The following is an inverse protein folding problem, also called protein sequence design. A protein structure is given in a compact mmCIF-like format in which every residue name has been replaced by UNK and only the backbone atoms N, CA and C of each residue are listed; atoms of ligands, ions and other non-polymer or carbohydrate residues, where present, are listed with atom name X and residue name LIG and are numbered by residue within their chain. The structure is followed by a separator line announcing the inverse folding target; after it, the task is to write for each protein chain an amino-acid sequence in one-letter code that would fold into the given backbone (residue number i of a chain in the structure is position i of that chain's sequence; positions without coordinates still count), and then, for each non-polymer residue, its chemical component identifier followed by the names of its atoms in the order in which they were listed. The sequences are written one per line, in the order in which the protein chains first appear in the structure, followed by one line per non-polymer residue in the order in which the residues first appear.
data_IF_372199630968
#
_entry.id   IF_372199630968
#
_cell.length_a   1.000
_cell.length_b   1.000
_cell.length_c   1.000
_cell.angle_alpha   90.00
_cell.angle_beta   90.00
_cell.angle_gamma   90.00
#
_symmetry.space_group_name_H-M   'P 1'
#
loop_
_entity.id
_entity.type
_entity.pdbx_description
1 polymer ?
#
# COMPACT_ATOMS: atom_id res chain seq x y z
N UNK A 1 -26.46 50.19 9.79
CA UNK A 1 -25.90 49.12 10.83
C UNK A 1 -25.53 47.69 10.03
N UNK A 2 -24.44 47.62 10.16
CA UNK A 2 -23.87 45.76 9.59
C UNK A 2 -23.57 45.44 10.75
N UNK A 3 -24.38 44.22 10.97
CA UNK A 3 -24.45 43.53 12.36
C UNK A 3 -22.68 42.50 12.16
N UNK A 4 -22.38 43.22 13.90
CA UNK A 4 -21.02 42.28 14.03
C UNK A 4 -21.36 41.27 14.66
N UNK A 5 -20.74 39.82 14.03
CA UNK A 5 -20.98 38.55 14.73
C UNK A 5 -19.61 38.56 15.48
N UNK A 6 -19.68 38.68 17.04
CA UNK A 6 -18.90 37.86 17.88
C UNK A 6 -18.64 37.17 18.21
N UNK A 7 -17.41 35.84 17.39
CA UNK A 7 -17.60 34.84 17.53
C UNK A 7 -16.52 34.68 18.94
N UNK A 8 -17.17 33.98 20.04
CA UNK A 8 -16.33 33.69 21.20
C UNK A 8 -16.27 32.70 21.41
N UNK A 9 -15.34 31.78 21.47
CA UNK A 9 -14.60 30.52 21.95
C UNK A 9 -14.64 30.09 23.66
N UNK A 10 -16.11 29.58 23.72
CA UNK A 10 -16.01 29.20 25.09
C UNK A 10 -14.91 28.37 25.52
N UNK A 11 -14.84 27.42 26.89
CA UNK A 11 -13.97 26.70 27.53
C UNK A 11 -13.93 25.05 26.87
N UNK A 12 -15.09 25.43 26.65
CA UNK A 12 -15.51 23.67 25.71
C UNK A 12 -15.00 23.62 24.30
N UNK A 13 -15.09 24.30 23.72
CA UNK A 13 -14.45 24.98 22.27
C UNK A 13 -15.87 25.38 21.21
N UNK A 14 -16.70 25.43 22.10
CA UNK A 14 -17.89 25.78 21.31
C UNK A 14 -17.85 27.51 21.11
N UNK A 15 -18.33 27.99 19.42
CA UNK A 15 -18.61 29.14 19.39
C UNK A 15 -19.43 29.85 19.87
N UNK A 16 -19.82 30.70 20.45
CA UNK A 16 -21.27 31.30 20.23
C UNK A 16 -21.34 32.77 19.41
N UNK A 17 -22.39 32.66 18.43
CA UNK A 17 -21.97 33.91 17.54
C UNK A 17 -22.80 35.58 18.65
N UNK A 18 -21.98 36.04 19.16
CA UNK A 18 -23.31 37.41 19.52
C UNK A 18 -23.23 38.39 17.95
N UNK A 19 -24.55 38.91 18.31
CA UNK A 19 -25.35 40.32 17.97
C UNK A 19 -24.34 41.33 17.77
N UNK A 20 -23.31 42.28 18.10
CA UNK A 20 -23.08 43.63 18.02
C UNK A 20 -22.73 44.70 16.96
N UNK A 21 -23.76 45.87 16.87
CA UNK A 21 -23.56 46.79 16.25
C UNK A 21 -22.67 47.47 16.12
N UNK A 22 -21.56 47.63 14.76
CA UNK A 22 -20.69 48.98 14.64
C UNK A 22 -20.94 49.60 13.55
N UNK A 23 -20.74 50.85 13.64
CA UNK A 23 -20.99 51.79 12.54
C UNK A 23 -20.09 52.44 11.84
N UNK A 24 -19.04 51.57 11.68
CA UNK A 24 -17.94 52.20 10.76
C UNK A 24 -17.47 51.01 9.34
N UNK A 25 -17.01 50.89 8.55
CA UNK A 25 -16.68 49.79 7.04
C UNK A 25 -15.41 49.66 7.87
N UNK A 26 -14.21 50.50 8.32
CA UNK A 26 -12.64 49.78 8.62
C UNK A 26 -12.52 49.05 9.71
N UNK A 27 -13.77 48.68 10.70
CA UNK A 27 -13.91 47.94 11.81
C UNK A 27 -14.10 47.14 11.31
N UNK A 28 -15.04 46.64 9.94
CA UNK A 28 -15.75 45.31 9.80
C UNK A 28 -14.60 44.49 9.27
N UNK A 29 -13.72 45.32 8.50
CA UNK A 29 -12.69 44.93 7.70
C UNK A 29 -11.57 44.25 8.78
N UNK A 30 -11.17 45.17 9.61
CA UNK A 30 -10.09 44.82 10.99
C UNK A 30 -10.49 43.02 11.26
N UNK A 31 -11.92 43.13 11.87
CA UNK A 31 -12.42 42.07 12.72
C UNK A 31 -12.79 40.60 11.50
N UNK A 32 -12.80 41.14 10.29
CA UNK A 32 -12.80 39.92 9.38
C UNK A 32 -11.32 39.09 9.21
N UNK A 33 -10.20 39.89 9.24
CA UNK A 33 -9.03 39.89 9.19
C UNK A 33 -8.61 39.30 10.47
N UNK A 34 -8.71 39.79 11.64
CA UNK A 34 -8.66 38.87 12.78
C UNK A 34 -9.25 37.61 13.30
N UNK A 35 -10.42 37.30 12.84
CA UNK A 35 -11.03 36.04 12.21
C UNK A 35 -10.18 35.16 11.60
N UNK A 36 -10.01 35.42 10.26
CA UNK A 36 -8.85 34.65 9.18
C UNK A 36 -8.09 34.42 10.25
N UNK A 37 -7.20 35.10 10.65
CA UNK A 37 -5.88 34.92 11.15
C UNK A 37 -6.50 34.00 12.42
N UNK A 38 -7.11 34.21 13.08
CA UNK A 38 -7.79 32.66 14.05
C UNK A 38 -7.89 31.59 13.91
N UNK A 39 -8.47 31.48 12.42
CA UNK A 39 -8.99 30.15 11.73
C UNK A 39 -7.63 29.57 11.34
N UNK A 40 -6.82 30.57 10.78
CA UNK A 40 -5.40 29.85 10.47
C UNK A 40 -4.42 29.77 11.14
N UNK A 41 -4.50 30.20 12.45
CA UNK A 41 -3.63 29.35 13.76
C UNK A 41 -4.25 28.46 14.11
N UNK A 42 -5.88 27.97 14.13
CA UNK A 42 -6.53 26.70 14.71
C UNK A 42 -6.87 25.78 13.86
N UNK A 43 -7.03 26.02 12.54
CA UNK A 43 -6.77 24.98 11.14
C UNK A 43 -5.17 24.74 10.83
N UNK A 44 -4.19 25.31 11.84
CA UNK A 44 -3.15 24.94 11.59
C UNK A 44 -2.63 23.29 12.89
N UNK A 45 -3.52 23.48 13.70
CA UNK A 45 -3.12 22.70 14.95
C UNK A 45 -4.56 21.73 15.14
N UNK A 46 -5.52 21.21 14.07
CA UNK A 46 -6.32 20.73 14.61
C UNK A 46 -7.69 20.30 13.50
N UNK A 47 -7.78 19.80 12.40
CA UNK A 47 -8.74 19.37 11.30
C UNK A 47 -9.80 19.15 12.09
N UNK A 48 -10.29 18.72 13.07
CA UNK A 48 -11.40 18.13 14.27
C UNK A 48 -12.03 19.85 14.32
N UNK A 49 -11.11 20.32 14.97
CA UNK A 49 -11.75 21.87 15.25
C UNK A 49 -12.17 22.33 14.08
N UNK A 50 -11.73 22.61 12.69
CA UNK A 50 -12.13 22.97 11.69
C UNK A 50 -13.66 22.28 11.24
N UNK A 51 -13.73 21.09 11.82
CA UNK A 51 -15.32 20.49 11.25
C UNK A 51 -15.98 21.11 12.46
N UNK A 52 -15.40 21.40 13.59
CA UNK A 52 -16.81 21.94 14.70
C UNK A 52 -17.05 23.15 14.70
N UNK A 53 -16.13 24.02 14.00
CA UNK A 53 -16.48 25.47 13.30
C UNK A 53 -17.49 25.25 12.33
N UNK A 54 -16.94 24.69 11.02
CA UNK A 54 -17.81 24.79 10.14
C UNK A 54 -19.67 24.00 10.61
N UNK A 55 -19.38 23.33 11.35
CA UNK A 55 -20.55 22.95 12.12
C UNK A 55 -21.52 24.05 12.82
N UNK A 56 -20.96 24.87 13.41
CA UNK A 56 -20.82 25.95 13.99
C UNK A 56 -21.72 26.81 13.38
N UNK A 57 -21.04 26.96 11.93
CA UNK A 57 -21.51 28.07 11.29
C UNK A 57 -22.42 27.77 10.02
N UNK A 58 -22.79 26.44 10.30
CA UNK A 58 -24.03 25.83 9.07
C UNK A 58 -25.67 26.00 10.44
N UNK A 59 -25.31 26.44 11.42
CA UNK A 59 -26.33 26.58 12.33
C UNK A 59 -26.46 28.56 12.64
N UNK A 60 -25.88 29.21 11.80
CA UNK A 60 -26.11 30.60 11.95
C UNK A 60 -26.97 31.41 10.61
N UNK A 61 -27.97 32.01 11.04
CA UNK A 61 -28.32 32.75 9.49
C UNK A 61 -27.66 34.27 9.55
N UNK A 62 -26.35 34.79 9.72
CA UNK A 62 -25.67 35.63 9.63
C UNK A 62 -25.19 35.65 8.04
N UNK A 63 -25.88 36.23 7.36
CA UNK A 63 -25.48 36.93 5.97
C UNK A 63 -24.31 37.67 6.04
N UNK A 64 -23.57 38.36 6.39
CA UNK A 64 -22.41 39.01 6.38
C UNK A 64 -21.51 37.58 6.87
N UNK A 65 -21.73 36.22 6.96
CA UNK A 65 -20.36 35.40 6.98
C UNK A 65 -20.16 34.96 5.56
N UNK A 66 -20.98 35.03 4.44
CA UNK A 66 -21.24 34.28 3.17
C UNK A 66 -19.33 34.09 2.61
N UNK A 67 -18.78 34.89 2.95
CA UNK A 67 -17.18 35.07 2.50
C UNK A 67 -16.66 33.71 3.57
N UNK A 68 -17.03 33.43 4.52
CA UNK A 68 -16.22 32.19 5.23
C UNK A 68 -16.03 30.95 4.74
N UNK A 69 -17.02 30.16 4.57
CA UNK A 69 -16.73 28.53 3.80
C UNK A 69 -15.91 28.58 2.80
N UNK A 70 -15.55 29.62 2.08
CA UNK A 70 -14.65 29.62 1.23
C UNK A 70 -13.78 30.01 1.21
N UNK A 71 -13.25 31.08 2.57
CA UNK A 71 -11.85 31.42 2.71
C UNK A 71 -11.11 30.27 3.99
N UNK A 72 -12.06 29.64 4.32
CA UNK A 72 -11.91 28.66 5.37
C UNK A 72 -11.67 27.35 4.08
N UNK A 73 -11.79 26.70 2.89
CA UNK A 73 -11.33 25.98 2.31
C UNK A 73 -10.07 26.43 1.45
N UNK A 74 -9.77 27.64 1.67
CA UNK A 74 -8.58 28.05 0.75
C UNK A 74 -7.67 27.70 2.03
N UNK A 75 -7.55 27.93 3.35
CA UNK A 75 -6.71 27.84 4.80
C UNK A 75 -6.54 26.41 4.61
N UNK A 76 -7.57 25.58 4.12
CA UNK A 76 -7.87 24.10 4.40
C UNK A 76 -6.76 23.62 3.24
N UNK A 77 -6.36 24.58 2.37
CA UNK A 77 -5.56 23.47 1.18
C UNK A 77 -6.54 22.89 0.74
N UNK A 78 -8.09 23.01 0.24
CA UNK A 78 -8.75 22.23 -0.09
C UNK A 78 -8.88 21.94 -1.82
N UNK A 79 -8.71 21.24 -2.35
CA UNK A 79 -8.64 21.43 -4.34
C UNK A 79 -9.79 21.90 -4.79
N UNK A 80 -9.19 22.32 -5.96
CA UNK A 80 -9.61 23.43 -6.69
C UNK A 80 -11.44 22.85 -7.46
N UNK A 81 -11.43 21.39 -7.20
CA UNK A 81 -12.60 20.94 -7.39
C UNK A 81 -13.58 20.98 -6.33
N UNK A 82 -12.70 20.61 -5.24
CA UNK A 82 -13.96 20.75 -3.87
C UNK A 82 -14.61 21.93 -3.92
N UNK A 83 -13.33 23.35 -4.33
CA UNK A 83 -13.88 24.74 -4.00
C UNK A 83 -14.97 24.89 -4.89
N UNK A 84 -15.12 24.81 -6.31
CA UNK A 84 -16.01 24.76 -7.14
C UNK A 84 -17.53 24.15 -6.83
N UNK A 85 -17.34 23.16 -5.85
CA UNK A 85 -18.50 22.88 -5.80
C UNK A 85 -19.21 23.48 -4.13
N UNK A 86 -18.04 23.88 -3.57
CA UNK A 86 -18.73 25.00 -2.60
C UNK A 86 -19.61 26.19 -3.22
N UNK A 87 -18.86 26.83 -4.24
CA UNK A 87 -19.30 28.03 -5.19
C UNK A 87 -21.02 27.65 -5.75
N UNK A 88 -20.82 26.32 -6.18
CA UNK A 88 -22.65 26.38 -6.46
C UNK A 88 -23.55 26.52 -5.49
N UNK A 89 -23.05 26.82 -3.86
CA UNK A 89 -24.33 26.60 -2.75
C UNK A 89 -24.74 27.61 -2.85
N UNK A 90 -25.82 28.00 -2.84
CA UNK A 90 -26.73 29.72 -3.22
C UNK A 90 -26.45 29.99 -1.53
N UNK A 91 -26.86 29.07 -0.69
CA UNK A 91 -26.91 29.68 1.00
C UNK A 91 -25.55 29.14 1.94
N UNK A 92 -25.65 29.89 2.39
CA UNK A 92 -24.79 29.74 3.86
C UNK A 92 -24.70 28.73 4.42
N UNK A 93 -25.97 28.13 4.99
CA UNK A 93 -26.38 26.77 5.87
C UNK A 93 -25.39 25.58 4.28
N UNK A 94 -25.77 26.06 3.17
CA UNK A 94 -25.28 25.07 2.46
C UNK A 94 -23.78 24.52 2.38
N UNK A 95 -23.02 25.75 2.14
CA UNK A 95 -21.34 25.75 1.31
C UNK A 95 -20.96 25.70 3.04
N UNK A 96 -21.55 25.38 3.89
CA UNK A 96 -20.70 25.40 5.82
C UNK A 96 -21.17 24.05 5.66
N UNK A 97 -22.71 23.47 5.38
CA UNK A 97 -22.40 21.71 5.41
C UNK A 97 -21.34 21.01 4.03
N UNK A 98 -21.66 21.38 3.28
CA UNK A 98 -20.42 20.78 1.90
C UNK A 98 -19.47 20.99 2.60
N UNK A 99 -18.70 21.77 3.21
CA UNK A 99 -17.21 22.28 3.75
C UNK A 99 -16.95 21.11 4.88
N UNK A 100 -17.90 20.86 5.57
CA UNK A 100 -18.00 20.13 6.70
C UNK A 100 -17.84 18.22 6.25
N UNK A 101 -18.46 18.20 5.22
CA UNK A 101 -18.24 16.76 4.83
C UNK A 101 -17.16 16.68 3.62
N UNK A 102 -16.77 17.39 3.55
CA UNK A 102 -15.90 17.81 3.00
C UNK A 102 -14.53 17.00 3.84
N UNK A 103 -14.15 18.29 5.07
CA UNK A 103 -13.48 17.70 5.88
C UNK A 103 -13.49 16.71 6.38
N UNK A 104 -14.55 15.72 6.87
CA UNK A 104 -15.13 15.04 7.64
C UNK A 104 -14.57 13.84 6.59
N UNK A 105 -14.72 13.75 5.39
CA UNK A 105 -14.48 12.79 4.65
C UNK A 105 -12.23 12.66 4.85
N UNK A 106 -11.97 14.03 4.84
CA UNK A 106 -10.61 14.13 4.84
C UNK A 106 -10.36 13.30 5.66
N UNK A 107 -10.57 13.90 6.73
CA UNK A 107 -10.28 13.13 8.84
C UNK A 107 -10.31 11.61 8.18
N UNK A 108 -11.71 10.99 8.30
CA UNK A 108 -11.75 9.66 8.03
C UNK A 108 -10.95 8.85 6.79
N UNK A 109 -10.57 9.51 5.77
CA UNK A 109 -9.90 8.43 4.85
C UNK A 109 -7.94 9.00 6.04
N UNK A 110 -7.80 10.16 6.47
CA UNK A 110 -6.90 9.82 7.04
C UNK A 110 -6.92 9.21 8.28
N UNK A 111 -7.72 8.87 8.88
CA UNK A 111 -7.49 7.43 9.61
C UNK A 111 -7.82 6.43 9.49
N UNK A 112 -8.34 5.75 8.23
CA UNK A 112 -7.72 4.66 7.49
C UNK A 112 -6.48 4.45 6.79
N UNK A 113 -6.13 5.49 6.50
CA UNK A 113 -4.84 5.70 5.68
C UNK A 113 -4.20 5.30 6.81
N UNK A 114 -3.99 5.74 8.29
CA UNK A 114 -3.15 5.17 9.66
C UNK A 114 -3.03 4.07 9.73
N UNK A 115 -4.44 3.19 10.03
CA UNK A 115 -4.82 1.89 10.25
C UNK A 115 -4.24 1.00 9.08
N UNK A 116 -4.40 1.01 7.89
CA UNK A 116 -3.22 0.41 7.25
C UNK A 116 -2.37 0.38 7.00
N UNK A 117 -1.71 2.10 7.12
CA UNK A 117 -0.13 1.70 7.68
C UNK A 117 0.08 1.03 8.86
N UNK A 118 -0.45 1.05 9.67
CA UNK A 118 -0.01 0.15 11.38
C UNK A 118 -0.07 -1.45 10.97
N UNK A 119 -1.11 -1.97 10.14
CA UNK A 119 -1.65 -3.65 9.99
C UNK A 119 -0.16 -3.65 8.47
N UNK A 120 0.21 -2.92 7.98
CA UNK A 120 1.44 -3.12 6.95
C UNK A 120 2.98 -3.45 8.42
N UNK A 121 2.37 -2.34 9.24
CA UNK A 121 3.73 -2.02 10.39
C UNK A 121 3.54 -3.58 10.49
N UNK A 122 3.08 -3.95 11.03
CA UNK A 122 2.72 -5.32 11.77
C UNK A 122 3.19 -6.28 10.71
N UNK A 123 2.40 -6.76 9.91
CA UNK A 123 2.85 -7.63 8.81
C UNK A 123 4.34 -7.62 8.29
N UNK A 124 5.04 -6.47 8.21
CA UNK A 124 6.00 -6.23 8.01
C UNK A 124 7.09 -6.68 9.19
N UNK A 125 6.67 -6.88 10.84
CA UNK A 125 7.28 -7.16 11.70
C UNK A 125 7.20 -8.17 11.99
N UNK A 126 6.41 -9.31 11.88
CA UNK A 126 5.73 -11.02 11.24
C UNK A 126 6.45 -11.36 10.34
N UNK A 127 7.65 -10.92 9.52
CA UNK A 127 7.94 -11.82 8.37
C UNK A 127 9.47 -12.24 8.55
N UNK A 128 9.30 -13.87 8.26
CA UNK A 128 10.81 -14.41 9.15
C UNK A 128 11.69 -14.38 8.10
N UNK A 129 12.31 -13.01 8.61
CA UNK A 129 13.91 -12.64 8.11
C UNK A 129 14.90 -13.02 8.52
N UNK A 130 15.05 -14.70 8.16
CA UNK A 130 16.43 -15.22 8.41
C UNK A 130 17.98 -14.49 8.45
N UNK A 131 18.67 -15.06 8.31
CA UNK A 131 20.03 -14.51 8.03
C UNK A 131 20.32 -13.28 7.02
N UNK A 132 19.43 -13.00 5.75
CA UNK A 132 19.30 -12.18 4.58
C UNK A 132 18.18 -11.04 4.96
N UNK A 133 17.98 -11.32 6.35
CA UNK A 133 17.12 -10.18 6.90
C UNK A 133 16.62 -8.93 6.84
N UNK A 134 18.32 -8.12 7.18
CA UNK A 134 18.69 -6.94 7.99
C UNK A 134 18.73 -5.95 6.52
N UNK A 135 19.05 -6.38 5.14
CA UNK A 135 19.66 -5.64 4.26
C UNK A 135 17.53 -5.35 3.52
N UNK A 136 17.12 -6.49 3.98
CA UNK A 136 15.84 -6.31 3.21
C UNK A 136 14.62 -5.86 3.71
N UNK A 137 14.87 -5.32 5.57
CA UNK A 137 13.92 -4.85 6.43
C UNK A 137 14.56 -3.59 6.54
N UNK A 138 15.56 -2.86 5.91
CA UNK A 138 15.79 -1.89 6.03
C UNK A 138 15.43 -1.29 4.97
N UNK A 139 15.32 -2.09 4.12
CA UNK A 139 14.79 -1.22 2.32
C UNK A 139 13.19 -1.57 2.14
N UNK A 140 12.48 -2.60 3.23
CA UNK A 140 10.69 -2.25 3.88
C UNK A 140 10.56 -1.11 4.48
N UNK A 141 11.52 -1.18 5.81
CA UNK A 141 10.94 0.37 6.65
C UNK A 141 11.28 1.83 5.90
N UNK A 142 12.26 1.91 5.01
CA UNK A 142 12.57 3.00 4.15
C UNK A 142 11.78 3.31 3.64
N UNK A 143 11.05 2.17 2.81
CA UNK A 143 9.83 2.38 2.18
C UNK A 143 8.57 2.70 2.51
N UNK A 144 8.05 2.01 3.63
CA UNK A 144 7.16 1.97 4.31
C UNK A 144 7.32 3.63 5.25
N UNK A 145 8.58 4.49 5.82
CA UNK A 145 8.47 5.49 5.64
C UNK A 145 8.30 6.47 4.67
N UNK A 146 8.52 6.29 3.16
CA UNK A 146 8.13 7.03 2.17
C UNK A 146 6.53 7.21 2.17
N UNK A 147 5.69 5.86 2.40
CA UNK A 147 4.55 5.98 2.11
C UNK A 147 3.67 6.59 3.45
N UNK A 148 4.43 6.53 3.95
CA UNK A 148 3.76 7.46 5.49
C UNK A 148 3.63 9.20 5.84
N UNK A 149 4.67 9.15 4.47
CA UNK A 149 4.45 10.78 3.99
C UNK A 149 4.32 11.14 3.08
N UNK A 150 3.28 10.14 2.24
CA UNK A 150 2.70 10.42 0.48
C UNK A 150 1.07 10.51 1.02
N UNK A 151 0.56 11.62 -0.37
CA UNK A 151 -0.67 11.58 -0.21
C UNK A 151 -1.52 10.24 -0.67
N UNK A 152 -2.77 9.59 0.41
CA UNK A 152 -3.13 8.38 0.04
C UNK A 152 -3.81 8.84 -2.05
N UNK A 153 -4.02 9.53 -2.45
CA UNK A 153 -4.37 10.14 -3.63
C UNK A 153 -3.44 10.21 -4.60
N UNK A 154 -2.13 10.16 -4.11
CA UNK A 154 -1.14 10.24 -5.34
C UNK A 154 -0.34 8.68 -5.77
N UNK A 155 -0.37 9.05 -7.07
CA UNK A 155 -0.15 8.04 -8.40
C UNK A 155 1.55 7.13 -7.31
N UNK A 156 2.51 7.97 -6.67
CA UNK A 156 3.12 7.45 -6.27
C UNK A 156 3.25 6.73 -4.67
N UNK A 157 1.56 7.11 -3.74
CA UNK A 157 1.77 6.53 -2.87
C UNK A 157 1.06 4.60 -3.66
N UNK A 158 -0.32 4.95 -4.77
CA UNK A 158 -0.18 3.56 -5.28
C UNK A 158 0.99 2.46 -5.82
N UNK A 159 2.40 3.24 -6.20
CA UNK A 159 3.00 2.08 -6.26
C UNK A 159 4.06 1.91 -5.06
N UNK A 160 4.07 2.79 -3.88
CA UNK A 160 4.93 2.06 -3.24
C UNK A 160 4.08 1.23 -2.41
N UNK A 161 2.79 1.12 -2.18
CA UNK A 161 1.67 0.22 -1.71
C UNK A 161 2.07 -0.71 -2.42
N UNK A 162 1.67 -1.13 -3.85
CA UNK A 162 1.93 -2.39 -4.66
C UNK A 162 3.68 -2.68 -4.47
N UNK A 163 4.45 -2.01 -4.19
CA UNK A 163 5.71 -2.71 -4.22
C UNK A 163 5.40 -3.23 -2.19
N UNK A 164 5.39 -2.90 -1.77
CA UNK A 164 5.15 -3.26 -0.32
C UNK A 164 4.36 -4.57 -0.30
N UNK A 165 3.18 -5.03 -1.29
CA UNK A 165 2.62 -5.79 -0.99
C UNK A 165 2.83 -6.96 -1.21
N UNK A 166 3.76 -6.53 -2.94
CA UNK A 166 4.43 -7.70 -3.23
C UNK A 166 5.78 -8.07 -2.43
N UNK A 167 6.19 -7.48 -1.67
CA UNK A 167 7.60 -8.02 -0.59
C UNK A 167 6.79 -8.80 0.22
N UNK A 168 5.74 -8.37 0.68
CA UNK A 168 4.64 -9.09 1.70
C UNK A 168 4.36 -10.78 1.48
N UNK A 169 4.07 -10.18 -0.06
CA UNK A 169 3.61 -11.64 -0.51
C UNK A 169 4.37 -13.06 -1.04
N UNK A 170 5.86 -12.11 -1.05
CA UNK A 170 6.70 -13.36 -1.16
C UNK A 170 7.01 -14.66 -0.32
N UNK A 171 7.33 -15.64 -0.44
CA UNK A 171 7.66 -16.65 0.54
C UNK A 171 9.11 -16.28 1.00
N UNK A 172 8.70 -16.47 2.23
CA UNK A 172 10.44 -16.13 3.05
C UNK A 172 10.71 -17.34 3.83
N UNK A 173 10.03 -18.41 3.84
CA UNK A 173 10.45 -19.61 4.40
C UNK A 173 10.27 -20.54 3.63
N UNK A 174 10.97 -21.34 3.92
CA UNK A 174 11.73 -22.50 3.04
C UNK A 174 10.67 -23.73 3.10
N UNK A 175 10.71 -24.80 2.58
CA UNK A 175 10.13 -26.33 2.77
C UNK A 175 11.20 -27.09 3.22
N UNK A 176 10.92 -28.11 4.05
CA UNK A 176 11.53 -29.15 4.72
C UNK A 176 11.76 -30.00 3.41
N UNK A 177 12.57 -30.06 2.93
CA UNK A 177 13.05 -30.91 1.94
C UNK A 177 13.29 -32.84 2.40
N UNK A 178 12.79 -33.59 1.91
CA UNK A 178 13.50 -35.27 1.91
C UNK A 178 14.46 -35.64 2.69
N UNK A 179 14.83 -36.05 3.49
CA UNK A 179 16.29 -36.36 4.00
C UNK A 179 16.60 -37.80 3.41
N UNK A 180 15.95 -38.45 3.08
CA UNK A 180 16.21 -39.87 2.91
C UNK A 180 16.30 -40.05 1.20
N UNK A 181 17.17 -40.63 0.87
CA UNK A 181 17.88 -40.98 -1.01
C UNK A 181 16.81 -42.09 -1.41
N UNK A 182 16.89 -42.83 -0.33
CA UNK A 182 16.04 -44.19 -0.42
C UNK A 182 14.73 -44.04 -0.66
N UNK A 183 13.89 -43.34 0.09
CA UNK A 183 12.26 -42.49 -0.06
C UNK A 183 12.36 -41.98 -1.78
N UNK A 184 13.42 -41.19 -1.87
CA UNK A 184 13.42 -40.34 -3.14
C UNK A 184 13.23 -41.32 -4.40
N UNK A 185 14.08 -42.21 -4.39
CA UNK A 185 14.32 -43.50 -5.46
C UNK A 185 12.79 -44.12 -5.11
N UNK A 186 12.35 -44.46 -4.19
CA UNK A 186 11.48 -45.23 -4.44
C UNK A 186 9.98 -44.60 -4.77
N UNK A 187 9.86 -43.53 -4.36
CA UNK A 187 8.90 -42.72 -4.84
C UNK A 187 9.13 -42.30 -6.54
N UNK A 188 10.26 -42.29 -6.74
CA UNK A 188 10.21 -42.21 -8.62
C UNK A 188 9.85 -43.61 -9.20
N UNK A 189 10.45 -44.58 -8.66
CA UNK A 189 10.00 -45.51 -9.48
C UNK A 189 8.85 -46.28 -9.58
N UNK A 190 7.90 -46.01 -8.32
CA UNK A 190 6.64 -45.88 -8.05
C UNK A 190 5.98 -44.88 -9.24
N UNK A 191 6.10 -44.05 -9.53
CA UNK A 191 5.21 -42.85 -10.27
C UNK A 191 5.73 -43.29 -11.46
N UNK A 192 6.99 -43.45 -12.23
CA UNK A 192 7.45 -43.85 -13.48
C UNK A 192 8.03 -45.10 -13.70
N UNK A 193 7.55 -45.78 -15.07
CA UNK A 193 8.24 -46.88 -15.24
C UNK A 193 9.44 -46.46 -16.50
N UNK A 194 11.00 -47.16 -16.07
CA UNK A 194 11.85 -47.07 -17.11
C UNK A 194 12.30 -45.07 -16.40
N UNK A 195 13.06 -44.92 -17.57
CA UNK A 195 13.75 -43.55 -16.95
C UNK A 195 15.35 -43.76 -15.65
N UNK A 196 15.62 -44.97 -16.14
CA UNK A 196 17.00 -44.93 -14.60
C UNK A 196 17.91 -43.96 -14.70
N UNK A 197 19.06 -43.86 -16.36
CA UNK A 197 19.57 -42.80 -16.42
C UNK A 197 18.91 -41.33 -15.55
N UNK A 198 17.81 -40.78 -15.79
CA UNK A 198 16.99 -39.90 -15.49
C UNK A 198 16.79 -39.93 -13.49
N UNK A 199 16.52 -40.93 -13.32
CA UNK A 199 15.75 -41.18 -11.84
C UNK A 199 17.35 -41.06 -11.32
N UNK A 200 18.87 -41.70 -11.44
CA UNK A 200 19.94 -41.47 -11.00
C UNK A 200 20.59 -40.48 -11.00
N UNK A 201 20.42 -39.84 -12.25
CA UNK A 201 21.27 -38.31 -12.32
C UNK A 201 20.18 -37.16 -11.02
N UNK A 202 19.25 -37.39 -10.98
CA UNK A 202 18.21 -36.69 -9.95
C UNK A 202 19.03 -37.07 -8.80
N UNK A 203 18.87 -38.06 -8.51
CA UNK A 203 19.41 -38.48 -7.09
C UNK A 203 20.84 -38.33 -6.93
N UNK A 204 21.71 -38.48 -7.87
CA UNK A 204 23.10 -37.78 -7.59
C UNK A 204 23.11 -35.92 -7.17
N UNK A 205 21.78 -35.24 -7.98
CA UNK A 205 22.39 -33.83 -8.13
C UNK A 205 21.72 -33.72 -6.65
N UNK A 206 20.83 -34.21 -6.10
CA UNK A 206 20.01 -34.19 -4.63
C UNK A 206 21.25 -34.65 -3.82
N UNK A 207 21.63 -35.31 -3.60
CA UNK A 207 22.89 -36.25 -2.97
C UNK A 207 24.16 -34.72 -2.93
N UNK A 208 24.59 -34.19 -4.04
CA UNK A 208 25.70 -33.13 -3.84
C UNK A 208 25.00 -32.43 -3.14
N UNK A 209 23.71 -31.79 -3.80
CA UNK A 209 23.22 -30.49 -2.81
C UNK A 209 22.96 -30.68 -1.60
N UNK A 210 22.88 -31.92 -0.85
CA UNK A 210 23.04 -31.83 0.65
C UNK A 210 24.48 -31.89 1.21
N UNK A 211 25.19 -32.53 0.32
CA UNK A 211 26.93 -32.34 0.81
C UNK A 211 27.50 -31.41 0.77
N UNK A 212 26.92 -30.19 -0.01
CA UNK A 212 27.45 -28.83 -0.86
C UNK A 212 27.25 -27.60 0.96
N UNK A 213 28.40 -27.00 1.33
CA UNK A 213 28.04 -26.39 2.28
C UNK A 213 26.80 -25.05 1.65
N UNK A 214 25.92 -24.17 2.15
CA UNK A 214 24.86 -23.11 1.81
C UNK A 214 25.91 -22.26 0.76
N UNK A 215 26.82 -21.78 1.30
CA UNK A 215 27.75 -20.60 0.66
C UNK A 215 28.44 -21.34 -0.75
N UNK A 216 28.46 -22.48 -1.04
CA UNK A 216 29.36 -23.05 -1.87
C UNK A 216 28.56 -24.36 -2.74
N UNK A 217 27.33 -23.82 -2.74
CA UNK A 217 26.29 -24.59 -3.32
C UNK A 217 26.12 -24.59 -4.59
N UNK A 218 26.92 -25.24 -5.63
CA UNK A 218 26.93 -24.34 -7.13
C UNK A 218 25.25 -25.05 -7.75
N UNK A 219 24.25 -23.97 -8.42
CA UNK A 219 23.21 -24.59 -8.76
C UNK A 219 23.45 -25.48 -9.96
N UNK A 220 22.66 -26.48 -10.01
CA UNK A 220 23.37 -27.57 -11.60
C UNK A 220 21.91 -27.70 -11.96
N UNK A 221 21.25 -26.52 -12.78
CA UNK A 221 19.99 -26.90 -13.70
C UNK A 221 20.17 -28.50 -14.20
N UNK A 222 18.89 -28.87 -14.18
CA UNK A 222 18.48 -30.50 -15.08
C UNK A 222 17.71 -29.54 -16.49
N UNK A 223 18.33 -30.15 -17.50
CA UNK A 223 17.70 -29.95 -18.91
C UNK A 223 17.47 -31.36 -19.72
N UNK A 224 15.78 -31.58 -19.65
CA UNK A 224 15.47 -32.91 -19.63
C UNK A 224 14.79 -33.06 -21.45
N UNK A 225 15.31 -33.50 -22.02
CA UNK A 225 15.27 -33.31 -23.51
C UNK A 225 14.71 -35.01 -24.10
N UNK A 226 13.69 -34.10 -25.33
CA UNK A 226 13.55 -35.80 -25.65
C UNK A 226 11.95 -34.66 -26.88
N UNK A 227 11.43 -36.16 -27.49
CA UNK A 227 10.42 -35.94 -28.25
C UNK A 227 9.00 -35.32 -27.60
N UNK A 228 8.11 -34.31 -27.95
CA UNK A 228 6.47 -34.08 -27.32
C UNK A 228 5.91 -35.42 -27.24
N UNK A 229 5.34 -35.47 -25.26
CA UNK A 229 4.44 -36.32 -25.36
C UNK A 229 5.40 -37.54 -24.40
N UNK A 230 6.72 -37.67 -24.01
CA UNK A 230 7.62 -38.11 -23.47
C UNK A 230 7.59 -38.02 -21.52
N UNK A 231 6.39 -37.14 -21.61
CA UNK A 231 6.09 -36.79 -20.36
C UNK A 231 7.35 -36.19 -19.23
N UNK A 232 7.95 -35.50 -19.98
CA UNK A 232 8.95 -34.50 -19.28
C UNK A 232 8.41 -33.56 -18.52
N UNK A 233 7.36 -32.74 -18.16
CA UNK A 233 6.47 -32.23 -17.58
C UNK A 233 5.89 -32.84 -16.12
N UNK A 234 5.44 -34.30 -16.37
CA UNK A 234 5.19 -35.21 -15.08
C UNK A 234 6.21 -35.94 -14.46
N UNK A 235 7.53 -35.96 -14.86
CA UNK A 235 8.71 -36.24 -14.37
C UNK A 235 8.97 -35.31 -13.51
N UNK A 236 9.03 -33.80 -13.51
CA UNK A 236 9.64 -32.87 -13.42
C UNK A 236 8.59 -32.70 -11.81
N UNK A 237 6.96 -32.61 -12.52
CA UNK A 237 6.49 -32.47 -11.12
C UNK A 237 6.18 -34.02 -9.90
N UNK A 238 7.03 -34.83 -10.58
CA UNK A 238 6.89 -36.26 -9.78
C UNK A 238 8.44 -36.02 -8.83
N UNK A 239 9.53 -35.26 -9.17
CA UNK A 239 10.68 -35.13 -8.81
C UNK A 239 10.27 -34.14 -7.35
N UNK A 240 9.43 -33.27 -7.82
CA UNK A 240 8.95 -32.36 -6.77
C UNK A 240 8.45 -33.10 -5.62
N UNK A 241 7.62 -33.53 -6.02
CA UNK A 241 6.39 -34.25 -4.99
C UNK A 241 7.90 -35.34 -4.23
N UNK A 242 8.57 -35.64 -4.91
CA UNK A 242 9.33 -37.00 -4.17
C UNK A 242 10.43 -36.27 -3.29
N UNK A 243 10.84 -34.97 -3.77
CA UNK A 243 11.65 -34.54 -3.08
C UNK A 243 10.92 -33.42 -1.47
N UNK A 244 9.83 -33.62 -1.58
CA UNK A 244 8.57 -32.61 -1.20
C UNK A 244 8.77 -30.96 -0.96
N UNK A 245 9.12 -30.69 -1.92
CA UNK A 245 8.89 -29.91 -2.69
C UNK A 245 7.82 -28.87 -3.46
N UNK A 246 7.80 -27.74 -3.67
CA UNK A 246 6.49 -26.93 -4.29
C UNK A 246 6.70 -27.22 -5.51
N UNK A 247 5.44 -27.19 -6.67
CA UNK A 247 5.96 -27.23 -7.69
C UNK A 247 5.62 -26.26 -8.95
N UNK A 248 6.39 -25.17 -9.56
CA UNK A 248 5.67 -24.45 -10.45
C UNK A 248 6.20 -24.37 -11.89
N UNK A 249 5.31 -23.87 -12.86
CA UNK A 249 5.37 -24.11 -14.24
C UNK A 249 5.70 -23.15 -14.81
N UNK A 250 6.93 -22.39 -15.10
CA UNK A 250 6.93 -21.35 -16.04
C UNK A 250 7.06 -21.71 -17.62
N UNK A 251 5.87 -21.31 -18.21
CA UNK A 251 6.48 -21.57 -19.57
C UNK A 251 7.16 -20.54 -19.92
N UNK A 252 8.03 -20.44 -21.10
CA UNK A 252 9.31 -20.17 -21.62
C UNK A 252 8.37 -19.71 -23.03
N UNK A 253 7.81 -20.63 -23.91
CA UNK A 253 7.24 -20.44 -24.95
C UNK A 253 6.47 -19.40 -25.14
N UNK A 254 6.55 -18.67 -26.70
CA UNK A 254 6.76 -17.01 -26.96
C UNK A 254 6.79 -15.69 -26.38
N UNK A 255 7.51 -16.32 -25.18
CA UNK A 255 8.20 -15.51 -24.80
C UNK A 255 9.06 -14.82 -25.55
N UNK A 256 9.00 -13.24 -25.99
CA UNK A 256 9.42 -12.22 -26.79
C UNK A 256 10.43 -11.49 -25.91
N UNK A 257 10.10 -10.80 -24.81
CA UNK A 257 10.67 -9.41 -24.41
C UNK A 257 11.15 -10.25 -22.77
N UNK A 258 12.56 -10.01 -22.39
CA UNK A 258 12.86 -10.41 -20.95
C UNK A 258 12.45 -9.65 -20.17
N UNK A 259 11.63 -8.50 -20.30
CA UNK A 259 10.33 -8.14 -19.45
C UNK A 259 9.47 -8.82 -18.61
N UNK A 260 8.96 -9.77 -19.31
CA UNK A 260 8.01 -11.17 -19.19
C UNK A 260 8.37 -11.86 -17.74
N UNK A 261 10.09 -12.22 -17.94
CA UNK A 261 10.43 -12.64 -17.11
C UNK A 261 11.07 -12.10 -15.81
N UNK A 262 11.30 -10.95 -15.91
CA UNK A 262 12.61 -10.49 -14.70
C UNK A 262 11.10 -9.64 -14.40
N UNK A 263 10.23 -8.93 -14.85
CA UNK A 263 8.83 -7.91 -14.82
C UNK A 263 9.77 -6.75 -14.82
N UNK A 264 9.57 -5.61 -14.69
CA UNK A 264 9.67 -3.94 -15.26
C UNK A 264 10.00 -3.48 -13.84
N UNK A 265 10.85 -2.09 -14.00
CA UNK A 265 10.87 -1.04 -13.33
C UNK A 265 9.84 -0.58 -12.44
N UNK A 266 9.38 -0.88 -11.36
CA UNK A 266 8.31 -0.11 -10.62
C UNK A 266 7.81 1.39 -10.89
N UNK A 267 8.78 2.04 -11.46
CA UNK A 267 8.61 3.61 -12.09
C UNK A 267 7.79 3.67 -13.42
N UNK A 268 7.08 2.28 -13.31
CA UNK A 268 6.42 2.36 -15.09
C UNK A 268 5.28 1.75 -14.42
N UNK A 269 4.06 2.54 -15.10
CA UNK A 269 2.51 2.78 -14.55
C UNK A 269 2.36 1.35 -14.55
N UNK A 270 1.52 0.51 -13.57
CA UNK A 270 1.44 -1.14 -14.01
C UNK A 270 1.98 -2.11 -13.97
N UNK A 271 3.09 -1.36 -13.64
CA UNK A 271 4.39 -2.63 -13.10
C UNK A 271 3.97 -3.80 -12.50
N UNK A 272 4.01 -4.92 -12.74
CA UNK A 272 4.03 -6.14 -12.58
C UNK A 272 5.25 -6.89 -12.15
N UNK A 273 5.16 -7.82 -11.35
CA UNK A 273 6.18 -9.02 -10.83
C UNK A 273 6.57 -9.83 -12.22
N UNK A 274 7.53 -10.19 -12.66
CA UNK A 274 7.36 -11.09 -14.28
C UNK A 274 7.31 -12.23 -13.60
N UNK A 275 7.15 -13.18 -14.22
CA UNK A 275 6.51 -14.93 -14.46
C UNK A 275 7.68 -15.31 -13.03
N UNK A 276 8.63 -15.06 -13.24
CA UNK A 276 9.63 -15.90 -11.98
C UNK A 276 9.04 -15.10 -10.64
N UNK A 277 9.25 -13.97 -10.51
CA UNK A 277 8.51 -13.83 -9.14
C UNK A 277 7.28 -14.10 -8.65
N UNK A 278 6.68 -14.19 -9.98
CA UNK A 278 5.40 -14.19 -9.79
C UNK A 278 4.76 -16.00 -9.36
N UNK A 279 5.45 -16.80 -10.07
CA UNK A 279 5.56 -18.46 -9.87
C UNK A 279 5.98 -17.95 -8.26
N UNK A 280 7.03 -17.49 -7.82
CA UNK A 280 7.88 -17.66 -6.74
C UNK A 280 6.92 -17.13 -5.63
N UNK A 281 6.02 -16.71 -5.82
CA UNK A 281 4.82 -16.07 -4.89
C UNK A 281 3.67 -17.13 -4.87
N UNK A 282 3.10 -17.63 -6.37
CA UNK A 282 2.42 -18.61 -6.23
C UNK A 282 2.29 -20.02 -5.73
N UNK A 283 4.08 -20.36 -5.45
CA UNK A 283 4.38 -21.20 -4.75
C UNK A 283 3.95 -21.65 -3.42
N UNK A 284 4.27 -20.42 -2.75
CA UNK A 284 4.35 -20.15 -1.16
C UNK A 284 5.65 -20.62 -0.63
N UNK A 285 6.43 -21.07 -1.30
CA UNK A 285 7.79 -21.60 -0.36
C UNK A 285 9.04 -20.42 -1.36
N UNK A 286 10.35 -20.52 -0.13
CA UNK A 286 11.27 -19.67 -0.95
C UNK A 286 12.55 -20.48 -1.68
N UNK A 287 11.76 -22.02 -1.43
CA UNK A 287 12.73 -22.97 -2.62
C UNK A 287 11.67 -24.04 -3.22
N UNK A 288 10.56 -23.81 -3.97
CA UNK A 288 10.12 -24.39 -4.42
C UNK A 288 10.80 -25.35 -5.42
#
# INVERSE_FOLDING_TARGET
MIPKVRVELNEDGIFTVRKDTFDDPATVREAREELLRQCEKLAARDSKFALKWVQALARCEAKDLHWMPDALAEILTISDEEKVSLLEERSLVARARRLGDIIRGKIGDGEKNREDIDQLIDLGRKIPLGNTGDRTRRVFEKELTRLSQLEPSSQEYAVTRQYLDVVLSLPWTSTEGVADLSAVRSSLSATHYGLEEVKERVVELWALGKMSHPSTRQVRPLLLVGPPGCGKTSIAESIAKALGRRFEMVSLGGLSDAGELKGHRRTYIGSQPGKILSALIASGSKNP
#
